data_IF_816097489318
#
_entry.id   IF_816097489318
#
_cell.length_a   1.000
_cell.length_b   1.000
_cell.length_c   1.000
_cell.angle_alpha   90.00
_cell.angle_beta   90.00
_cell.angle_gamma   90.00
#
_symmetry.space_group_name_H-M   'P 1'
#
loop_
_entity.id
_entity.type
_entity.pdbx_description
1 polymer ?
#
# COMPACT_ATOMS: atom_id res chain seq x y z
N UNK A 1 37.10 0.45 11.24
CA UNK A 1 35.90 1.46 11.52
C UNK A 1 35.36 1.48 10.35
N UNK A 2 33.86 1.63 10.84
CA UNK A 2 32.51 1.28 9.51
C UNK A 2 32.28 2.30 9.37
N UNK A 3 31.63 2.45 7.89
CA UNK A 3 31.36 3.79 7.61
C UNK A 3 30.43 3.75 8.02
N UNK A 4 29.62 4.96 8.00
CA UNK A 4 28.39 5.57 8.90
C UNK A 4 27.30 4.90 7.88
N UNK A 5 26.61 4.06 8.36
CA UNK A 5 26.14 3.06 8.05
C UNK A 5 24.68 3.26 6.55
N UNK A 6 25.39 2.68 5.52
CA UNK A 6 24.67 2.29 4.47
C UNK A 6 23.33 2.44 4.55
N UNK A 7 22.12 2.88 4.65
CA UNK A 7 21.16 2.95 5.30
C UNK A 7 19.88 1.79 4.60
N UNK A 8 20.14 0.29 5.49
CA UNK A 8 19.58 -0.52 4.64
C UNK A 8 18.25 -1.15 4.44
N UNK A 9 17.67 -1.47 3.38
CA UNK A 9 15.92 -1.53 3.34
C UNK A 9 16.11 -2.77 4.52
N UNK A 10 14.75 -2.67 5.25
CA UNK A 10 14.88 -3.97 5.83
C UNK A 10 13.11 -4.28 6.48
N UNK A 11 11.77 -4.53 5.43
CA UNK A 11 10.41 -4.83 6.46
C UNK A 11 10.43 -6.49 6.27
N UNK A 12 9.68 -6.60 7.45
CA UNK A 12 9.68 -8.44 7.94
C UNK A 12 8.39 -8.35 8.26
N UNK A 13 7.55 -6.69 8.48
CA UNK A 13 5.93 -7.22 8.59
C UNK A 13 5.32 -5.59 8.02
N UNK A 14 4.07 -5.47 8.92
CA UNK A 14 3.83 -4.41 8.24
C UNK A 14 3.50 -3.48 9.35
N UNK A 15 3.79 -3.41 10.53
CA UNK A 15 3.59 -2.79 11.75
C UNK A 15 5.06 -2.98 13.10
N UNK A 16 5.76 -3.31 12.66
CA UNK A 16 6.92 -2.75 13.22
C UNK A 16 7.51 -1.40 12.81
N UNK A 17 8.24 -0.72 14.19
CA UNK A 17 8.66 0.83 14.15
C UNK A 17 9.22 1.14 12.68
N UNK A 18 8.30 2.34 11.76
CA UNK A 18 8.97 2.82 10.90
C UNK A 18 9.86 3.87 10.83
N UNK A 19 11.17 3.23 9.83
CA UNK A 19 12.08 3.99 10.17
C UNK A 19 12.06 5.15 8.54
N UNK A 20 11.83 4.63 7.80
CA UNK A 20 12.13 5.59 6.27
C UNK A 20 10.93 4.75 5.36
N UNK A 21 10.65 5.99 4.82
CA UNK A 21 9.22 5.33 3.75
C UNK A 21 9.33 6.64 2.93
N UNK A 22 8.91 6.46 1.01
CA UNK A 22 9.09 6.91 0.30
C UNK A 22 7.30 7.24 0.31
N UNK A 23 7.42 8.84 0.01
CA UNK A 23 5.93 9.29 0.49
C UNK A 23 5.82 10.02 -1.07
N UNK A 24 4.29 9.83 -1.86
CA UNK A 24 3.68 10.38 -2.79
C UNK A 24 3.69 11.74 -2.39
N UNK A 25 4.12 12.54 -3.96
CA UNK A 25 4.19 14.51 -3.63
C UNK A 25 2.81 15.38 -3.71
N UNK A 26 1.67 14.49 -3.83
CA UNK A 26 0.32 15.45 -4.60
C UNK A 26 0.42 16.19 -5.67
N UNK A 27 1.81 16.69 -5.85
CA UNK A 27 1.75 17.85 -7.15
C UNK A 27 2.87 17.06 -8.02
N UNK A 28 2.99 17.38 -9.20
CA UNK A 28 1.66 17.33 -9.95
C UNK A 28 0.43 16.52 -9.88
N UNK A 29 -0.20 16.15 -9.76
CA UNK A 29 -1.26 15.20 -9.37
C UNK A 29 -1.03 14.01 -10.36
N UNK A 30 -1.44 14.52 -11.91
CA UNK A 30 -1.68 13.15 -12.67
C UNK A 30 -1.44 14.16 -14.42
N UNK A 31 -0.44 13.40 -15.04
CA UNK A 31 -0.31 14.18 -16.31
C UNK A 31 -0.64 13.26 -16.93
N UNK A 32 -1.66 13.93 -18.31
CA UNK A 32 -1.99 13.17 -19.25
C UNK A 32 -3.27 11.94 -18.98
N UNK A 33 -4.33 13.07 -18.04
CA UNK A 33 -5.48 12.32 -17.44
C UNK A 33 -6.44 12.12 -18.39
N UNK A 34 -6.66 12.04 -19.63
CA UNK A 34 -7.67 11.24 -20.40
C UNK A 34 -7.04 9.75 -20.87
N UNK A 35 -5.08 10.09 -21.40
CA UNK A 35 -5.14 8.81 -21.22
C UNK A 35 -5.15 7.62 -19.87
N UNK A 36 -4.94 8.18 -19.33
CA UNK A 36 -4.92 6.91 -17.84
C UNK A 36 -6.62 7.26 -17.59
N UNK A 37 -6.78 7.75 -17.75
CA UNK A 37 -8.25 7.07 -17.46
C UNK A 37 -9.19 6.36 -18.47
N UNK A 38 -8.57 6.75 -19.84
CA UNK A 38 -8.92 5.48 -21.03
C UNK A 38 -8.22 3.55 -20.55
N UNK A 39 -7.00 4.08 -20.05
CA UNK A 39 -6.33 2.69 -19.48
C UNK A 39 -7.06 2.26 -18.19
N UNK A 40 -7.35 3.04 -17.63
CA UNK A 40 -8.06 2.48 -16.24
C UNK A 40 -9.82 1.91 -16.48
N UNK A 41 -9.97 2.33 -17.82
CA UNK A 41 -11.88 1.69 -18.01
C UNK A 41 -11.65 -0.02 -18.43
N UNK A 42 -10.30 0.00 -18.81
CA UNK A 42 -9.64 -1.48 -19.01
C UNK A 42 -10.05 -2.34 -17.94
N UNK A 43 -9.45 -1.57 -16.93
CA UNK A 43 -9.17 -2.22 -15.44
C UNK A 43 -10.03 -1.58 -14.60
N UNK A 44 -11.54 -1.55 -14.72
CA UNK A 44 -12.66 -0.85 -13.71
C UNK A 44 -12.52 -1.01 -12.25
N UNK A 45 -12.10 0.04 -11.88
CA UNK A 45 -12.01 0.17 -10.11
C UNK A 45 -14.14 0.33 -10.21
N UNK A 46 -14.98 -0.61 -9.96
CA UNK A 46 -16.52 -0.78 -10.07
C UNK A 46 -16.77 -0.92 -8.63
N UNK A 47 -17.33 0.01 -7.70
CA UNK A 47 -17.65 -0.20 -6.13
C UNK A 47 -18.89 -1.16 -6.79
N UNK A 48 -18.69 -1.92 -5.99
CA UNK A 48 -20.18 -2.95 -5.75
C UNK A 48 -20.75 -2.68 -4.71
N UNK A 49 -21.25 -1.01 -4.76
CA UNK A 49 -22.55 -0.72 -3.70
C UNK A 49 -23.24 0.11 -4.25
N UNK A 50 -24.53 0.21 -3.91
CA UNK A 50 -25.87 1.07 -4.31
C UNK A 50 -24.87 2.90 -4.58
N UNK A 51 -23.82 2.97 -3.97
CA UNK A 51 -23.27 4.08 -4.44
C UNK A 51 -22.16 4.86 -5.51
N UNK A 52 -22.22 3.96 -6.37
CA UNK A 52 -21.47 4.02 -7.49
C UNK A 52 -21.10 5.09 -7.79
N UNK A 53 -22.33 5.85 -7.92
CA UNK A 53 -22.53 6.88 -8.28
C UNK A 53 -21.97 8.28 -7.71
N UNK A 54 -22.04 8.04 -6.17
CA UNK A 54 -21.68 8.69 -5.20
C UNK A 54 -19.89 9.08 -5.25
N UNK A 55 -19.38 7.78 -5.31
CA UNK A 55 -18.00 7.57 -5.43
C UNK A 55 -17.47 7.96 -7.01
N UNK A 56 -18.10 8.04 -7.83
CA UNK A 56 -17.73 8.67 -9.64
C UNK A 56 -17.90 10.37 -9.56
N UNK A 57 -18.91 10.68 -8.31
CA UNK A 57 -19.14 12.03 -8.35
C UNK A 57 -18.15 12.45 -7.38
N UNK A 58 -17.41 12.03 -6.41
CA UNK A 58 -15.93 12.53 -6.01
C UNK A 58 -15.34 13.36 -7.02
N UNK A 59 -15.30 14.38 -6.71
CA UNK A 59 -14.43 15.95 -7.59
C UNK A 59 -13.31 15.15 -7.75
N UNK A 60 -12.29 15.15 -8.72
CA UNK A 60 -10.98 15.02 -8.50
C UNK A 60 -10.53 15.68 -7.28
N UNK A 61 -9.61 15.32 -7.14
CA UNK A 61 -8.80 16.36 -5.66
C UNK A 61 -8.38 17.37 -6.64
N UNK A 62 -8.02 18.48 -6.23
CA UNK A 62 -7.18 19.81 -6.26
C UNK A 62 -5.77 19.51 -5.72
N UNK A 63 -4.54 20.07 -6.82
CA UNK A 63 -3.38 20.07 -6.34
C UNK A 63 -3.90 20.57 -4.45
N UNK A 64 -4.01 21.86 -4.76
CA UNK A 64 -3.83 22.28 -3.19
C UNK A 64 -4.20 21.83 -2.48
N UNK A 65 -5.63 21.00 -2.60
CA UNK A 65 -5.65 19.93 -1.72
C UNK A 65 -5.38 18.80 -1.16
N UNK A 66 -4.36 18.61 -2.33
CA UNK A 66 -3.31 17.07 -1.81
C UNK A 66 -2.26 17.73 -1.19
N UNK A 67 -1.79 18.31 -1.58
CA UNK A 67 -0.25 19.55 -1.63
C UNK A 67 -0.61 19.30 0.02
N UNK A 68 -1.93 19.69 0.87
CA UNK A 68 -1.77 20.43 2.66
C UNK A 68 -2.40 18.71 2.83
N UNK A 69 -2.95 17.97 2.05
CA UNK A 69 -3.15 16.62 2.75
C UNK A 69 -1.70 15.66 3.23
N UNK A 70 -1.06 16.59 2.21
CA UNK A 70 0.38 15.42 1.96
C UNK A 70 1.35 16.05 3.07
N UNK A 71 1.42 17.41 2.73
CA UNK A 71 1.84 18.54 3.99
C UNK A 71 1.97 17.92 5.25
N UNK A 72 0.78 17.92 5.82
CA UNK A 72 0.05 17.12 7.54
C UNK A 72 0.51 16.08 7.27
N UNK A 73 0.57 14.96 6.37
CA UNK A 73 0.61 13.60 6.28
C UNK A 73 2.55 13.45 6.93
N UNK A 74 3.46 14.28 6.19
CA UNK A 74 4.45 14.10 5.95
C UNK A 74 5.01 15.05 7.45
N UNK A 75 4.58 15.50 7.74
CA UNK A 75 4.24 16.36 9.58
C UNK A 75 4.38 15.42 10.58
N UNK A 76 3.02 14.75 10.35
CA UNK A 76 2.46 13.49 11.11
C UNK A 76 4.10 12.58 11.30
N UNK A 77 4.49 11.62 9.79
CA UNK A 77 5.36 11.47 10.09
C UNK A 77 6.55 11.17 10.56
N UNK A 78 7.27 12.92 10.30
CA UNK A 78 8.67 13.11 10.88
C UNK A 78 8.45 13.70 12.43
N UNK A 79 7.04 14.03 12.63
CA UNK A 79 6.93 14.11 14.48
C UNK A 79 7.10 12.41 15.00
N UNK A 80 6.86 11.45 14.60
CA UNK A 80 7.36 10.21 14.81
C UNK A 80 8.42 9.73 15.04
N UNK A 81 9.17 10.73 14.02
CA UNK A 81 10.98 10.23 13.66
C UNK A 81 10.96 9.34 12.75
N UNK A 82 10.30 9.69 11.56
CA UNK A 82 10.30 8.65 10.27
C UNK A 82 11.18 9.82 9.51
N UNK A 83 12.08 9.23 8.48
CA UNK A 83 12.62 9.84 8.00
C UNK A 83 12.06 9.94 6.50
N UNK A 84 11.35 10.82 5.87
CA UNK A 84 10.64 10.75 4.82
C UNK A 84 11.39 11.06 3.56
N UNK A 85 11.56 10.41 2.55
CA UNK A 85 11.88 10.30 1.24
C UNK A 85 10.64 10.87 0.41
N UNK A 86 11.17 11.63 -0.47
CA UNK A 86 10.17 11.94 -1.09
C UNK A 86 10.25 11.67 -2.89
N UNK A 87 9.24 11.15 -3.99
CA UNK A 87 9.42 11.15 -4.92
C UNK A 87 10.37 12.34 -5.89
N UNK A 88 11.20 11.99 -7.09
CA UNK A 88 11.48 13.24 -7.80
C UNK A 88 9.86 13.96 -8.79
N UNK A 89 9.84 14.92 -8.28
CA UNK A 89 8.80 16.11 -8.90
C UNK A 89 9.04 16.30 -10.41
N UNK A 90 10.21 16.34 -10.83
CA UNK A 90 10.45 16.69 -12.08
C UNK A 90 10.21 15.29 -12.84
N UNK A 91 10.12 14.23 -12.11
CA UNK A 91 10.20 13.05 -13.80
C UNK A 91 9.12 13.14 -14.95
N UNK A 92 9.55 12.97 -15.59
CA UNK A 92 8.88 13.19 -16.80
C UNK A 92 7.96 11.67 -17.41
N UNK A 93 8.16 10.62 -15.94
CA UNK A 93 7.58 9.25 -16.63
C UNK A 93 6.57 9.29 -15.19
N UNK A 94 5.76 9.87 -14.34
CA UNK A 94 4.94 9.79 -13.43
C UNK A 94 3.35 10.13 -13.86
N UNK A 95 2.98 9.56 -14.10
CA UNK A 95 1.09 9.56 -13.96
C UNK A 95 0.41 9.60 -13.24
N UNK A 96 1.02 9.16 -12.35
CA UNK A 96 0.29 9.39 -10.66
C UNK A 96 1.37 9.19 -10.13
N UNK A 97 1.46 10.50 -9.09
CA UNK A 97 2.53 10.99 -7.89
C UNK A 97 1.94 10.79 -6.67
N UNK A 98 0.82 10.28 -6.23
CA UNK A 98 -0.15 9.97 -4.90
C UNK A 98 0.23 8.69 -4.29
N UNK A 99 0.41 7.12 -5.53
CA UNK A 99 0.98 6.11 -4.58
C UNK A 99 1.74 5.54 -5.20
N UNK A 100 3.01 5.55 -4.32
CA UNK A 100 4.50 4.98 -4.30
C UNK A 100 4.39 3.64 -3.97
N UNK A 101 3.18 3.47 -3.28
CA UNK A 101 3.50 1.75 -2.91
C UNK A 101 3.12 0.60 -4.16
N UNK A 102 2.64 0.86 -5.35
CA UNK A 102 1.90 0.43 -6.50
C UNK A 102 3.24 0.45 -7.21
N UNK A 103 4.11 0.80 -6.85
CA UNK A 103 5.49 1.10 -7.53
C UNK A 103 6.70 -0.16 -7.25
N UNK A 104 6.68 -0.16 -6.30
CA UNK A 104 7.38 -1.46 -5.39
C UNK A 104 7.08 -1.97 -4.10
N UNK A 105 8.09 -2.58 -3.72
CA UNK A 105 7.33 -3.12 -2.32
C UNK A 105 9.07 -3.51 -1.95
N UNK A 106 9.10 -3.94 -0.70
CA UNK A 106 10.07 -4.15 0.15
C UNK A 106 9.86 -5.75 1.05
N UNK A 107 10.73 -6.55 0.99
CA UNK A 107 10.38 -8.00 1.73
C UNK A 107 11.78 -8.56 1.78
N UNK A 108 11.78 -8.45 3.76
CA UNK A 108 13.30 -8.61 4.24
C UNK A 108 14.33 -7.43 3.62
N UNK A 109 15.60 -7.63 2.93
CA UNK A 109 16.77 -6.62 2.75
C UNK A 109 16.28 -6.52 0.95
N UNK A 110 15.43 -6.83 0.20
CA UNK A 110 15.23 -7.01 -1.21
C UNK A 110 14.37 -6.24 -1.53
N UNK A 111 14.63 -5.19 -2.65
CA UNK A 111 13.66 -4.48 -3.32
C UNK A 111 13.05 -5.14 -4.25
N UNK A 112 11.68 -5.06 -4.44
CA UNK A 112 11.03 -5.47 -5.80
C UNK A 112 10.48 -4.41 -6.65
N UNK A 113 10.50 -4.30 -7.39
CA UNK A 113 9.96 -3.30 -8.54
C UNK A 113 8.83 -4.17 -8.91
N UNK A 114 7.61 -3.31 -9.22
CA UNK A 114 6.57 -3.99 -9.44
C UNK A 114 6.56 -3.64 -10.84
N UNK A 115 5.52 -4.80 -11.43
CA UNK A 115 5.25 -4.53 -13.11
C UNK A 115 3.65 -4.78 -13.31
N UNK A 116 3.59 -3.33 -13.53
CA UNK A 116 2.12 -2.66 -13.45
C UNK A 116 1.46 -3.29 -14.64
N UNK A 117 0.20 -3.05 -14.35
CA UNK A 117 -1.09 -3.63 -15.02
C UNK A 117 -1.99 -2.72 -16.11
N UNK A 118 -0.83 -1.32 -15.70
CA UNK A 118 -1.21 -0.31 -16.35
C UNK A 118 -0.04 -0.04 -17.02
N UNK A 119 -0.36 0.16 -18.15
CA UNK A 119 0.99 0.62 -19.31
C UNK A 119 1.80 1.51 -19.33
N UNK A 120 0.53 2.89 -18.56
CA UNK A 120 1.68 4.08 -18.39
C UNK A 120 2.17 4.07 -17.04
N UNK A 121 2.03 3.30 -16.32
CA UNK A 121 2.55 3.48 -14.93
C UNK A 121 3.85 2.65 -14.76
N UNK A 122 3.98 1.79 -15.80
CA UNK A 122 5.41 1.08 -15.47
C UNK A 122 6.96 1.67 -15.52
N UNK A 123 7.03 3.10 -16.22
CA UNK A 123 7.97 4.02 -15.74
C UNK A 123 8.06 4.36 -14.91
N UNK A 124 7.28 4.46 -13.77
CA UNK A 124 7.05 5.12 -12.32
C UNK A 124 7.92 5.08 -11.17
N UNK A 125 8.54 3.99 -11.66
CA UNK A 125 10.00 3.48 -10.95
C UNK A 125 10.58 4.53 -11.34
N UNK A 126 11.10 5.32 -12.18
CA UNK A 126 12.32 6.31 -12.21
C UNK A 126 12.28 7.42 -11.51
N UNK A 127 10.42 7.87 -11.07
CA UNK A 127 10.58 8.68 -9.98
C UNK A 127 11.00 8.64 -8.63
N UNK A 128 11.35 7.20 -8.43
CA UNK A 128 12.21 6.82 -6.63
C UNK A 128 13.47 6.32 -7.33
N UNK A 129 14.40 6.39 -8.17
CA UNK A 129 15.39 5.81 -9.01
C UNK A 129 16.77 5.99 -7.69
N UNK A 130 16.51 7.23 -7.44
CA UNK A 130 17.37 8.01 -6.86
C UNK A 130 17.44 7.84 -5.74
N UNK A 131 16.43 6.94 -4.87
CA UNK A 131 16.42 6.18 -3.71
C UNK A 131 17.14 5.26 -3.94
N UNK A 132 16.89 4.48 -4.89
CA UNK A 132 17.50 2.71 -5.17
C UNK A 132 19.25 2.89 -5.87
N UNK A 133 19.94 3.80 -6.13
CA UNK A 133 20.93 3.32 -6.65
C UNK A 133 22.28 3.67 -6.07
N UNK A 134 21.41 3.82 -4.79
CA UNK A 134 22.83 3.06 -2.96
C UNK A 134 23.07 1.53 -3.18
N UNK A 135 21.73 0.73 -3.30
CA UNK A 135 21.25 -0.52 -3.56
C UNK A 135 21.92 -1.48 -3.26
N UNK A 136 22.59 -2.20 -3.54
CA UNK A 136 23.14 -3.29 -3.98
C UNK A 136 22.07 -3.84 -5.13
N UNK A 137 22.31 -3.74 -6.57
CA UNK A 137 21.54 -4.41 -7.77
C UNK A 137 21.04 -5.85 -7.59
N UNK A 138 21.94 -6.50 -6.67
CA UNK A 138 21.53 -7.84 -6.30
C UNK A 138 20.25 -7.86 -5.55
N UNK A 139 20.12 -6.86 -4.93
CA UNK A 139 19.15 -6.62 -4.00
C UNK A 139 17.89 -6.11 -5.01
N UNK A 140 17.54 -5.68 -6.22
CA UNK A 140 17.08 -5.05 -6.71
C UNK A 140 16.36 -5.93 -7.88
N UNK A 141 15.16 -6.57 -7.93
CA UNK A 141 14.30 -7.60 -8.32
C UNK A 141 13.64 -7.15 -9.17
N UNK A 142 13.16 -7.88 -9.86
CA UNK A 142 11.87 -7.27 -11.26
C UNK A 142 11.17 -8.77 -11.40
N UNK A 143 10.17 -8.57 -11.58
CA UNK A 143 9.42 -9.92 -11.90
C UNK A 143 9.39 -9.86 -13.47
N UNK A 144 9.37 -11.08 -14.47
CA UNK A 144 9.69 -11.37 -15.73
C UNK A 144 8.23 -10.77 -16.34
N UNK A 145 8.05 -10.92 -17.60
CA UNK A 145 7.39 -10.18 -17.91
C UNK A 145 6.18 -10.66 -18.37
N UNK A 146 4.90 -10.46 -18.29
CA UNK A 146 3.56 -11.05 -17.95
C UNK A 146 3.29 -11.53 -16.65
N UNK A 147 4.49 -11.55 -15.57
CA UNK A 147 4.50 -11.55 -14.04
C UNK A 147 3.61 -10.18 -13.49
N UNK A 148 2.33 -10.02 -13.60
CA UNK A 148 1.80 -8.85 -13.41
C UNK A 148 1.86 -8.73 -11.83
N UNK A 149 2.37 -7.71 -10.79
CA UNK A 149 2.80 -7.69 -9.33
C UNK A 149 2.93 -6.38 -9.04
N UNK A 150 1.79 -5.87 -8.56
CA UNK A 150 2.04 -4.23 -7.51
C UNK A 150 1.80 -4.25 -6.45
N UNK A 151 2.45 -3.52 -5.99
CA UNK A 151 2.87 -3.38 -4.23
C UNK A 151 1.19 -3.52 -3.63
N UNK A 152 0.68 -2.68 -3.60
CA UNK A 152 -0.57 -2.80 -3.44
C UNK A 152 -1.42 -4.08 -2.85
N UNK A 153 -1.13 -4.95 -3.71
CA UNK A 153 -1.14 -6.41 -3.44
C UNK A 153 -0.67 -7.45 -2.56
N UNK A 154 0.74 -6.86 -2.36
CA UNK A 154 2.01 -7.60 -1.35
C UNK A 154 1.46 -6.95 0.29
N UNK A 155 1.43 -7.44 1.01
CA UNK A 155 1.15 -7.74 2.56
C UNK A 155 2.01 -8.33 2.99
N UNK A 156 2.78 -7.88 3.61
CA UNK A 156 4.18 -8.97 4.70
C UNK A 156 3.28 -9.05 5.64
N UNK A 157 2.89 -10.31 6.14
CA UNK A 157 1.89 -10.35 7.49
C UNK A 157 3.35 -11.03 8.84
N UNK A 158 4.31 -11.47 8.52
CA UNK A 158 5.47 -11.79 9.39
C UNK A 158 6.83 -12.13 8.46
N UNK A 159 7.77 -12.43 9.61
CA UNK A 159 8.91 -12.79 8.70
C UNK A 159 9.11 -14.40 7.97
N UNK A 160 7.80 -14.89 7.52
CA UNK A 160 8.02 -16.04 7.35
C UNK A 160 6.42 -15.67 6.55
N UNK A 161 6.01 -14.97 6.18
CA UNK A 161 5.16 -15.02 5.60
C UNK A 161 4.40 -13.86 4.59
N UNK A 162 3.85 -13.77 3.47
CA UNK A 162 3.43 -12.81 2.72
C UNK A 162 2.10 -13.34 2.14
N UNK A 163 1.22 -12.43 2.07
CA UNK A 163 0.52 -12.47 1.15
C UNK A 163 0.50 -12.07 -0.47
N UNK A 164 -0.27 -12.41 -1.27
CA UNK A 164 -0.18 -11.72 -2.13
C UNK A 164 -1.84 -11.76 -3.01
N UNK A 165 -2.57 -10.82 -3.21
CA UNK A 165 -3.69 -10.30 -3.72
C UNK A 165 -3.73 -10.97 -5.24
N UNK A 166 -4.91 -11.51 -5.62
CA UNK A 166 -5.22 -11.79 -6.97
C UNK A 166 -6.74 -11.29 -7.40
N UNK A 167 -6.10 -10.02 -8.13
CA UNK A 167 -7.41 -9.32 -9.06
C UNK A 167 -7.17 -8.76 -10.36
N UNK A 168 -7.28 -7.71 -10.82
CA UNK A 168 -6.88 -6.97 -11.78
C UNK A 168 -5.44 -6.03 -11.74
N UNK A 169 -4.92 -6.04 -10.66
CA UNK A 169 -3.30 -5.65 -10.75
C UNK A 169 -2.15 -6.76 -10.48
N UNK A 170 -2.13 -8.07 -9.82
CA UNK A 170 -2.05 -8.75 -9.23
C UNK A 170 -2.35 -10.08 -9.72
N UNK A 171 -1.18 -11.33 -10.93
CA UNK A 171 -1.87 -12.27 -11.65
C UNK A 171 -0.91 -13.42 -11.12
N UNK A 172 -1.79 -14.54 -11.81
CA UNK A 172 -1.18 -16.46 -11.36
C UNK A 172 0.26 -16.04 -11.20
N UNK A 173 1.15 -15.63 -12.80
CA UNK A 173 2.41 -15.80 -12.62
C UNK A 173 3.16 -14.88 -12.24
N UNK A 174 2.58 -13.48 -11.62
CA UNK A 174 3.33 -12.73 -10.43
C UNK A 174 3.36 -13.08 -9.16
N UNK A 175 2.44 -13.73 -8.58
CA UNK A 175 2.69 -14.53 -7.89
C UNK A 175 3.27 -16.33 -7.81
N UNK A 176 3.38 -16.35 -8.91
CA UNK A 176 4.31 -17.83 -8.53
C UNK A 176 5.66 -17.29 -9.00
N UNK A 177 5.93 -16.15 -9.56
CA UNK A 177 6.95 -15.65 -9.52
C UNK A 177 7.84 -15.16 -7.88
N UNK A 178 6.62 -14.54 -7.31
CA UNK A 178 7.61 -14.05 -5.56
C UNK A 178 7.44 -15.46 -4.75
N UNK A 179 6.58 -16.43 -5.21
CA UNK A 179 6.70 -17.56 -3.70
C UNK A 179 7.97 -18.21 -4.33
N UNK A 180 8.42 -18.35 -5.63
CA UNK A 180 9.42 -19.08 -6.28
C UNK A 180 10.88 -18.59 -5.70
N UNK A 181 10.86 -17.23 -6.24
CA UNK A 181 11.68 -16.50 -5.36
C UNK A 181 11.96 -16.71 -4.04
N UNK A 182 10.83 -16.47 -3.26
CA UNK A 182 10.86 -16.51 -1.48
C UNK A 182 11.17 -17.79 -0.96
N UNK A 183 10.93 -18.81 -1.56
CA UNK A 183 10.68 -19.59 -1.36
C UNK A 183 12.04 -20.49 -0.39
N UNK A 184 13.19 -20.44 -1.74
CA UNK A 184 14.48 -20.55 -0.88
C UNK A 184 14.97 -20.02 0.59
N UNK A 185 14.70 -19.00 0.86
CA UNK A 185 14.71 -17.84 1.62
C UNK A 185 14.14 -18.00 3.24
N UNK A 186 12.77 -18.96 2.97
CA UNK A 186 12.13 -19.69 4.11
C UNK A 186 10.68 -19.08 4.25
N UNK A 187 11.05 -17.96 2.73
CA UNK A 187 9.53 -16.95 3.17
C UNK A 187 8.16 -18.13 2.37
N UNK A 188 6.93 -17.82 3.22
CA UNK A 188 5.78 -18.82 2.64
C UNK A 188 4.93 -17.63 1.86
N UNK A 189 4.23 -17.56 0.33
CA UNK A 189 3.56 -17.07 -0.29
C UNK A 189 2.10 -17.13 -0.01
N UNK A 190 1.32 -16.64 0.28
CA UNK A 190 -0.25 -17.08 0.63
C UNK A 190 -0.87 -16.52 -0.41
N UNK A 191 -1.75 -17.05 -1.59
CA UNK A 191 -2.55 -17.04 -2.39
C UNK A 191 -3.78 -15.81 -1.63
N UNK A 192 -4.54 -14.66 -2.61
CA UNK A 192 -5.89 -14.12 -1.29
C UNK A 192 -6.04 -13.39 -2.56
N UNK A 193 -7.46 -14.16 -2.86
CA UNK A 193 -8.53 -13.69 -4.30
C UNK A 193 -9.28 -12.74 -3.38
N UNK A 194 -9.16 -11.36 -3.75
CA UNK A 194 -10.16 -10.43 -3.60
C UNK A 194 -10.90 -10.00 -4.68
N UNK A 195 -12.03 -8.25 -4.49
CA UNK A 195 -12.80 -7.66 -5.11
C UNK A 195 -12.31 -6.56 -5.80
N UNK A 196 -11.28 -6.28 -4.99
CA UNK A 196 -10.53 -4.50 -4.89
C UNK A 196 -9.67 -4.56 -5.49
N UNK A 197 -9.51 -2.79 -5.74
CA UNK A 197 -8.41 -2.70 -6.84
C UNK A 197 -7.32 -3.33 -6.61
N UNK A 198 -6.67 -3.03 -5.34
CA UNK A 198 -5.57 -4.00 -4.79
C UNK A 198 -6.12 -4.89 -3.09
N UNK A 199 -5.36 -5.63 -2.73
CA UNK A 199 -5.73 -6.13 -1.52
C UNK A 199 -5.81 -5.37 -0.36
N UNK A 200 -4.85 -4.37 -0.14
CA UNK A 200 -4.81 -3.68 1.08
C UNK A 200 -6.16 -2.37 0.85
N UNK A 201 -7.08 -2.67 -0.34
CA UNK A 201 -7.94 -1.75 -0.05
C UNK A 201 -9.15 -2.82 0.85
N UNK A 202 -8.67 -4.15 1.54
CA UNK A 202 -9.61 -4.77 1.95
C UNK A 202 -9.03 -5.52 3.38
N UNK A 203 -7.58 -5.35 3.53
CA UNK A 203 -7.02 -6.01 4.14
C UNK A 203 -5.58 -5.36 4.97
N UNK A 204 -5.20 -5.25 5.96
CA UNK A 204 -4.51 -4.73 6.85
C UNK A 204 -3.99 -5.81 8.36
N UNK A 205 -2.66 -6.09 7.94
CA UNK A 205 -2.57 -6.10 9.26
C UNK A 205 -1.65 -5.55 10.45
N UNK A 206 -2.05 -5.54 11.49
CA UNK A 206 -1.59 -4.50 12.76
C UNK A 206 -0.60 -5.22 13.82
N UNK A 207 0.04 -4.32 13.90
CA UNK A 207 0.56 -4.48 15.34
C UNK A 207 -0.20 -5.08 16.76
N UNK A 208 0.05 -5.80 17.72
CA UNK A 208 -0.73 -6.10 19.07
C UNK A 208 -1.74 -7.35 18.27
N UNK A 209 -1.40 -8.11 17.55
CA UNK A 209 -2.01 -9.32 17.10
C UNK A 209 -3.31 -9.12 16.26
N UNK A 210 -3.79 -7.78 15.37
CA UNK A 210 -5.23 -7.51 15.02
C UNK A 210 -4.99 -7.40 13.46
N UNK A 211 -6.00 -8.14 12.89
CA UNK A 211 -6.38 -7.69 11.04
C UNK A 211 -7.51 -6.67 11.50
N UNK A 212 -7.24 -5.58 10.01
CA UNK A 212 -8.26 -5.30 9.48
C UNK A 212 -8.51 -6.22 8.54
N UNK A 213 -9.94 -5.72 8.29
CA UNK A 213 -10.47 -7.09 7.19
C UNK A 213 -12.27 -6.86 6.73
N UNK A 214 -12.39 -6.39 5.32
CA UNK A 214 -13.56 -6.83 5.00
C UNK A 214 -13.57 -8.29 4.64
N UNK A 215 -14.06 -9.10 5.30
CA UNK A 215 -14.61 -10.66 4.39
C UNK A 215 -15.63 -10.23 2.96
N UNK A 216 -16.37 -10.09 3.14
CA UNK A 216 -17.22 -9.91 2.15
C UNK A 216 -15.89 -9.78 0.79
N UNK A 217 -15.47 -8.92 0.85
CA UNK A 217 -14.09 -8.45 -0.22
C UNK A 217 -12.75 -10.25 -0.60
N UNK A 218 -13.05 -10.70 0.21
CA UNK A 218 -12.26 -12.05 0.33
C UNK A 218 -13.02 -13.27 -0.33
N UNK A 219 -14.04 -13.95 -0.55
CA UNK A 219 -14.62 -14.53 -1.22
C UNK A 219 -14.26 -15.27 -2.13
N UNK A 220 -14.15 -16.66 -1.87
CA UNK A 220 -13.55 -17.78 -3.31
C UNK A 220 -11.89 -18.01 -2.17
N UNK A 221 -11.77 -17.66 -1.57
CA UNK A 221 -10.62 -18.11 -0.93
C UNK A 221 -10.50 -19.61 -0.32
N UNK A 222 -9.78 -20.49 -0.23
CA UNK A 222 -9.45 -21.77 0.33
C UNK A 222 -9.28 -21.42 1.47
N UNK A 223 -9.56 -22.92 2.47
CA UNK A 223 -9.58 -22.83 4.43
C UNK A 223 -7.83 -22.28 4.53
N UNK A 224 -7.08 -22.74 4.09
CA UNK A 224 -5.66 -22.61 4.20
C UNK A 224 -5.30 -21.02 4.48
N UNK A 225 -5.97 -20.31 3.40
CA UNK A 225 -5.93 -18.59 3.83
C UNK A 225 -6.36 -18.31 4.69
N UNK A 226 -7.99 -18.71 5.00
CA UNK A 226 -8.34 -18.33 6.19
C UNK A 226 -8.06 -18.64 7.69
N UNK A 227 -7.28 -19.96 7.58
CA UNK A 227 -6.86 -20.18 8.81
C UNK A 227 -5.54 -19.57 9.14
N UNK A 228 -4.77 -19.20 8.00
CA UNK A 228 -4.06 -17.98 8.29
C UNK A 228 -4.15 -16.95 9.18
N UNK A 229 -5.27 -16.13 8.35
CA UNK A 229 -6.25 -14.84 8.90
C UNK A 229 -6.35 -14.71 10.17
N UNK A 230 -6.93 -16.11 10.13
CA UNK A 230 -7.80 -16.27 11.80
C UNK A 230 -6.42 -16.52 13.02
N UNK A 231 -5.41 -16.49 12.38
CA UNK A 231 -4.31 -16.21 13.76
C UNK A 231 -4.15 -15.09 14.10
N UNK A 232 -4.83 -14.17 13.39
CA UNK A 232 -4.98 -12.48 14.26
C UNK A 232 -6.47 -12.37 14.63
N UNK A 233 -6.51 -11.62 15.73
CA UNK A 233 -8.18 -10.92 16.17
C UNK A 233 -8.44 -10.09 14.89
N UNK A 234 -9.57 -10.43 14.51
CA UNK A 234 -10.35 -9.22 13.34
C UNK A 234 -10.62 -8.39 13.61
N UNK A 235 -10.58 -7.17 12.92
CA UNK A 235 -11.37 -5.67 13.39
C UNK A 235 -11.63 -5.84 11.80
N UNK A 236 -13.28 -6.27 12.04
CA UNK A 236 -14.26 -6.53 10.63
C UNK A 236 -14.90 -5.07 10.15
N UNK A 237 -13.71 -4.38 8.85
CA UNK A 237 -14.50 -3.19 8.15
C UNK A 237 -16.02 -3.90 7.17
N UNK A 238 -17.27 -3.22 7.57
CA UNK A 238 -18.27 -2.69 6.16
C UNK A 238 -17.77 -2.08 5.07
N UNK A 239 -18.84 -2.50 4.29
CA UNK A 239 -18.86 -2.20 2.85
C UNK A 239 -18.31 -0.87 2.45
N UNK A 240 -19.49 0.07 3.35
CA UNK A 240 -19.37 1.23 3.69
C UNK A 240 -17.97 1.91 3.76
N UNK A 241 -17.04 1.69 4.85
CA UNK A 241 -15.93 1.67 5.76
C UNK A 241 -15.07 1.35 4.63
N UNK A 242 -14.89 0.00 3.87
CA UNK A 242 -14.14 -0.28 3.40
C UNK A 242 -14.09 0.60 1.87
N UNK A 243 -15.31 1.17 1.55
CA UNK A 243 -15.38 2.40 0.21
C UNK A 243 -14.47 3.40 0.72
N UNK A 244 -14.47 3.67 1.37
CA UNK A 244 -13.74 4.76 2.51
C UNK A 244 -11.99 4.34 2.50
N UNK A 245 -11.87 3.39 2.03
CA UNK A 245 -10.83 3.06 2.97
C UNK A 245 -10.14 2.73 4.03
N UNK A 246 -11.30 2.12 5.11
CA UNK A 246 -10.71 2.44 6.80
C UNK A 246 -9.66 1.19 6.72
N UNK A 247 -9.47 0.34 6.00
CA UNK A 247 -8.34 -0.78 5.98
C UNK A 247 -6.84 -0.15 5.52
N UNK A 248 -6.61 1.10 4.68
CA UNK A 248 -5.51 1.41 4.50
C UNK A 248 -4.89 2.40 4.82
N UNK A 249 -5.06 1.84 5.95
CA UNK A 249 -3.77 2.79 7.12
C UNK A 249 -2.13 2.66 7.38
N UNK A 250 -1.80 3.34 7.75
CA UNK A 250 -0.32 3.19 8.12
C UNK A 250 0.16 2.96 9.19
N UNK A 251 0.89 1.71 9.69
CA UNK A 251 0.99 1.78 10.91
C UNK A 251 2.57 2.50 11.31
N UNK A 252 2.81 3.35 12.21
CA UNK A 252 4.00 3.37 12.51
C UNK A 252 4.82 2.92 13.51
N UNK A 253 4.39 2.32 14.31
CA UNK A 253 4.90 1.26 15.05
C UNK A 253 3.54 0.11 15.78
N UNK A 254 4.22 -0.47 16.34
CA UNK A 254 3.36 -2.10 16.68
C UNK A 254 1.60 -0.99 17.53
N UNK A 255 2.09 -0.01 17.77
CA UNK A 255 0.53 0.43 18.70
C UNK A 255 0.28 1.93 18.49
N UNK A 256 0.87 2.29 17.26
CA UNK A 256 0.93 3.60 16.65
C UNK A 256 0.39 3.66 14.89
N UNK A 257 -0.93 4.08 14.94
CA UNK A 257 -1.67 4.35 13.20
C UNK A 257 -1.77 5.60 12.71
N UNK A 258 -1.67 5.99 11.33
CA UNK A 258 -2.21 7.20 10.96
C UNK A 258 -3.43 6.19 10.03
N UNK A 259 -4.65 7.33 10.43
CA UNK A 259 -5.94 6.56 9.41
C UNK A 259 -6.79 7.65 9.31
N UNK A 260 -7.91 7.62 8.64
CA UNK A 260 -8.82 8.99 7.90
C UNK A 260 -9.43 9.40 9.32
N UNK A 261 -9.22 10.69 9.12
CA UNK A 261 -10.28 11.30 10.04
C UNK A 261 -11.67 11.63 9.13
N UNK A 262 -12.22 10.65 8.91
CA UNK A 262 -13.55 10.50 8.06
C UNK A 262 -14.76 10.61 8.79
N UNK A 263 -16.06 10.99 8.89
CA UNK A 263 -16.76 10.15 9.15
C UNK A 263 -17.69 8.27 9.34
N UNK A 264 -17.24 7.96 8.01
CA UNK A 264 -16.91 6.76 7.27
C UNK A 264 -16.46 5.84 8.04
N UNK A 265 -14.84 6.27 8.98
CA UNK A 265 -13.99 5.48 9.31
C UNK A 265 -14.09 5.58 11.10
N UNK A 266 -15.15 6.77 11.51
CA UNK A 266 -14.94 6.83 13.03
C UNK A 266 -15.18 5.60 13.65
N UNK A 267 -16.23 4.69 13.46
CA UNK A 267 -16.43 3.05 13.88
C UNK A 267 -15.35 2.42 13.99
N UNK A 268 -14.74 2.20 12.79
CA UNK A 268 -13.26 1.83 12.65
C UNK A 268 -12.15 1.69 13.50
N UNK A 269 -11.94 3.53 13.79
CA UNK A 269 -10.79 4.23 14.70
C UNK A 269 -11.13 4.36 16.22
N UNK A 270 -12.29 4.62 16.21
CA UNK A 270 -12.95 3.77 18.07
C UNK A 270 -12.78 2.91 18.18
N UNK A 271 -12.95 1.37 17.82
CA UNK A 271 -12.49 -0.08 17.65
C UNK A 271 -10.72 0.06 17.99
N UNK A 272 -10.25 0.39 16.91
CA UNK A 272 -8.84 0.58 16.68
C UNK A 272 -8.31 1.25 18.71
N UNK A 273 -8.89 2.55 18.78
CA UNK A 273 -8.91 3.30 20.21
C UNK A 273 -8.75 2.19 21.35
N UNK A 274 -10.25 1.52 21.55
CA UNK A 274 -10.34 0.83 22.69
C UNK A 274 -9.58 -0.33 22.58
N UNK A 275 -9.20 -0.94 21.72
CA UNK A 275 -7.89 -2.12 21.27
C UNK A 275 -6.50 -1.60 21.70
N UNK A 276 -6.27 -0.04 21.85
CA UNK A 276 -5.36 0.24 22.33
C UNK A 276 -4.38 0.69 21.97
N UNK A 277 -4.77 0.86 20.18
CA UNK A 277 -3.69 1.63 19.31
C UNK A 277 -3.84 3.31 19.82
N UNK A 278 -2.85 4.12 19.24
CA UNK A 278 -2.63 5.56 19.15
C UNK A 278 -3.13 5.99 18.09
N UNK A 279 -4.39 6.13 17.58
CA UNK A 279 -4.51 6.87 16.32
C UNK A 279 -4.45 8.24 15.90
N UNK A 280 -3.10 8.48 14.86
CA UNK A 280 -3.55 9.88 14.62
C UNK A 280 -4.25 10.18 13.19
N UNK A 281 -5.28 10.38 13.85
CA UNK A 281 -6.30 10.54 12.58
C UNK A 281 -6.38 12.20 12.20
N UNK A 282 -5.82 12.32 10.36
CA UNK A 282 -5.98 13.37 9.94
C UNK A 282 -6.58 13.29 8.28
N UNK A 283 -6.68 14.29 8.31
CA UNK A 283 -7.45 14.51 7.20
C UNK A 283 -6.89 14.18 5.59
N UNK A 284 -7.72 13.14 4.97
CA UNK A 284 -6.49 12.82 3.48
C UNK A 284 -8.05 11.82 2.60
N UNK A 285 -8.54 13.16 2.13
CA UNK A 285 -9.75 12.74 1.35
C UNK A 285 -9.78 12.88 0.19
N UNK A 286 -8.53 13.73 -0.71
CA UNK A 286 -7.99 13.78 -2.16
C UNK A 286 -7.78 12.41 -2.50
N UNK A 287 -6.64 11.62 -2.11
CA UNK A 287 -6.27 10.74 -2.64
C UNK A 287 -7.01 9.30 -2.77
N UNK A 288 -8.36 8.90 -1.75
CA UNK A 288 -9.33 7.80 -1.84
C UNK A 288 -10.42 7.85 -2.69
N UNK A 289 -10.44 9.35 -3.72
CA UNK A 289 -10.95 9.64 -4.58
C UNK A 289 -10.64 9.12 -5.96
N UNK A 290 -9.42 8.66 -5.73
CA UNK A 290 -8.69 8.29 -6.35
C UNK A 290 -8.11 6.71 -6.52
N UNK A 291 -8.83 5.99 -5.64
CA UNK A 291 -8.46 4.55 -5.09
C UNK A 291 -7.34 4.47 -4.27
N UNK A 292 -6.82 5.62 -3.41
CA UNK A 292 -5.88 5.18 -2.48
C UNK A 292 -5.48 5.85 -0.94
N UNK A 293 -5.25 5.23 0.24
CA UNK A 293 -5.03 6.01 0.99
C UNK A 293 -3.89 6.11 1.72
N UNK A 294 -3.09 5.99 3.30
CA UNK A 294 -2.20 6.32 3.63
C UNK A 294 -1.39 5.09 3.29
N UNK A 295 -1.82 4.19 2.85
CA UNK A 295 -0.85 2.64 2.93
C UNK A 295 -0.25 2.98 1.23
N UNK A 296 -1.55 3.17 0.29
CA UNK A 296 -1.05 3.40 -1.33
C UNK A 296 0.08 4.64 -1.04
N UNK A 297 -0.28 5.97 0.09
CA UNK A 297 0.26 6.57 -0.26
C UNK A 297 1.94 6.79 0.07
N UNK A 298 2.28 5.47 0.18
CA UNK A 298 3.34 4.98 1.18
C UNK A 298 4.49 3.66 1.16
N UNK A 299 5.56 3.99 0.35
CA UNK A 299 6.34 2.77 -0.28
C UNK A 299 7.15 2.45 1.78
N UNK A 300 6.71 1.69 2.27
CA UNK A 300 8.00 1.57 3.57
C UNK A 300 9.07 0.64 2.94
N UNK A 301 10.32 1.61 3.43
CA UNK A 301 11.78 0.55 3.06
C UNK A 301 12.38 0.81 4.08
N UNK A 302 12.21 0.63 5.24
CA UNK A 302 12.74 0.07 6.93
C UNK A 302 11.74 -0.18 7.84
N UNK A 303 11.54 -0.69 8.53
CA UNK A 303 10.92 -0.86 9.54
C UNK A 303 11.98 -1.61 10.87
N UNK A 304 12.10 -1.37 11.98
CA UNK A 304 13.03 -1.89 12.90
C UNK A 304 12.23 -2.95 13.68
N UNK A 305 12.94 -3.95 13.67
CA UNK A 305 12.15 -5.31 14.54
C UNK A 305 13.21 -5.12 16.12
#
# INVERSE_FOLDING_TARGET
>A
MSQPGLSKFSIQDEFSSLQRVIIGLGAPYQQDRDQVSAEMVEFPFVPDTARKEAVLALTYPTETQLIREYEDYVATLEKHGVEVLLADPESAYSFDYTCPRDIGFVIGDIFFIANMAVQSRTDEIETIRQHLQHLDSAKIVRPPDGSLLEGGDVVVLDQQTVLVGFNQRSNRHGFEFLRDYLAPLGITVIPVQHSQLHLDCCLNPLGLGHLLIHPGSLQGNDQSTWRRLDDYQWIEVDAIEREHLATNILSLNPATIIARNHPSCARVNQALTDLGYTVEAIGFDGVPATGGSFRCASLALSRQG
#
